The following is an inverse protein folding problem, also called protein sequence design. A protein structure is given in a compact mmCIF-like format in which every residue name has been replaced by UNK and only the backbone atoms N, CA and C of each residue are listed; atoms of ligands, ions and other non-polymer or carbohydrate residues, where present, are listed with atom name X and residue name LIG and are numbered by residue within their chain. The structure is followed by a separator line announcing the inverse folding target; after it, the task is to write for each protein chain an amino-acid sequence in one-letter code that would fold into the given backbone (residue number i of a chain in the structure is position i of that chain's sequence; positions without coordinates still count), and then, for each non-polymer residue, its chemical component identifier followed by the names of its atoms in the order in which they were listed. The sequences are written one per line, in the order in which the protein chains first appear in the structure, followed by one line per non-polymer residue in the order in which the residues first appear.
data_IF_120075570157
#
_entry.id   IF_120075570157
#
_cell.length_a   1.000
_cell.length_b   1.000
_cell.length_c   1.000
_cell.angle_alpha   90.00
_cell.angle_beta   90.00
_cell.angle_gamma   90.00
#
_symmetry.space_group_name_H-M   'P 1'
#
loop_
_entity.id
_entity.type
_entity.pdbx_description
1 polymer ?
#
# COMPACT_ATOMS: atom_id res chain seq x y z
N UNK A 1 8.82 -16.59 -9.43
CA UNK A 1 9.23 -15.70 -8.27
C UNK A 1 7.56 -15.84 -7.52
N UNK A 2 6.99 -14.69 -8.54
CA UNK A 2 5.26 -14.42 -8.49
C UNK A 2 4.20 -15.38 -7.80
N UNK A 3 4.60 -16.12 -8.68
CA UNK A 3 3.28 -17.62 -8.57
C UNK A 3 3.38 -18.01 -7.26
N UNK A 4 4.51 -18.28 -6.86
CA UNK A 4 4.98 -18.84 -5.39
C UNK A 4 4.24 -18.38 -4.24
N UNK A 5 4.96 -17.00 -4.07
CA UNK A 5 3.81 -15.87 -2.77
C UNK A 5 2.30 -16.23 -3.07
N UNK A 6 2.13 -16.16 -4.44
CA UNK A 6 0.41 -16.51 -4.39
C UNK A 6 -0.14 -17.58 -4.08
N UNK A 7 0.15 -18.92 -3.49
CA UNK A 7 0.23 -19.68 -2.93
C UNK A 7 0.05 -19.76 -1.84
N UNK A 8 0.61 -19.12 -1.21
CA UNK A 8 0.71 -19.34 0.73
C UNK A 8 0.55 -17.77 0.90
N UNK A 9 0.59 -16.83 0.31
CA UNK A 9 -0.27 -15.47 0.90
C UNK A 9 -1.39 -14.61 0.08
N UNK A 10 -2.19 -14.58 0.37
CA UNK A 10 -3.43 -13.72 -0.47
C UNK A 10 -2.67 -12.80 -1.13
N UNK A 11 -2.45 -12.53 -1.82
CA UNK A 11 -1.99 -10.78 -2.50
C UNK A 11 -2.87 -10.07 -1.94
N UNK A 12 -3.90 -9.85 -1.54
CA UNK A 12 -4.45 -8.12 -0.65
C UNK A 12 -3.56 -8.30 0.79
N UNK A 13 -3.42 -9.37 1.10
CA UNK A 13 -2.92 -9.58 2.73
C UNK A 13 -1.63 -9.07 2.22
N UNK A 14 -0.43 -9.31 1.71
CA UNK A 14 0.27 -9.06 1.52
C UNK A 14 0.49 -7.30 1.27
N UNK A 15 -0.42 -6.77 0.47
CA UNK A 15 -0.33 -5.39 0.25
C UNK A 15 -0.59 -4.76 1.19
N UNK A 16 -1.45 -4.80 2.31
CA UNK A 16 -2.13 -4.41 3.55
C UNK A 16 -1.41 -4.61 4.21
N UNK A 17 -0.21 -5.56 4.31
CA UNK A 17 0.48 -6.20 6.25
C UNK A 17 1.79 -4.98 5.20
N UNK A 18 2.12 -5.26 4.10
CA UNK A 18 3.45 -4.16 3.52
C UNK A 18 3.09 -2.68 3.66
N UNK A 19 1.87 -2.22 4.05
CA UNK A 19 1.20 -0.95 3.73
C UNK A 19 1.14 -0.49 5.35
N UNK A 20 0.78 -1.46 6.28
CA UNK A 20 0.93 -1.06 7.74
C UNK A 20 1.89 -0.63 7.97
N UNK A 21 2.80 -1.62 7.79
CA UNK A 21 4.42 -1.57 8.53
C UNK A 21 4.94 -0.41 8.11
N UNK A 22 5.00 -0.20 6.92
CA UNK A 22 5.61 0.75 6.11
C UNK A 22 5.57 2.34 6.45
N UNK A 23 3.62 2.44 6.66
CA UNK A 23 3.01 3.75 7.46
C UNK A 23 3.47 4.07 8.25
N UNK A 24 3.27 2.99 9.53
CA UNK A 24 3.84 2.84 10.68
C UNK A 24 5.18 3.39 10.75
N UNK A 25 6.21 2.95 10.23
CA UNK A 25 7.89 2.93 10.13
C UNK A 25 7.67 4.21 10.07
N UNK A 26 6.91 5.20 8.61
CA UNK A 26 7.08 6.58 8.12
C UNK A 26 6.37 7.47 9.63
N UNK A 27 5.39 6.92 10.27
CA UNK A 27 4.69 7.54 11.49
C UNK A 27 5.53 8.02 12.58
N UNK A 28 7.11 6.91 12.58
CA UNK A 28 7.93 6.46 13.81
C UNK A 28 8.64 7.98 13.79
N UNK A 29 9.00 7.92 11.69
CA UNK A 29 10.28 9.04 11.57
C UNK A 29 9.56 10.64 11.61
N UNK A 30 8.35 10.27 11.29
CA UNK A 30 7.39 11.60 11.30
C UNK A 30 7.44 12.50 12.80
N UNK A 31 7.59 11.39 13.70
CA UNK A 31 7.08 11.93 15.30
C UNK A 31 8.06 12.08 15.87
N UNK A 32 9.53 11.36 15.86
CA UNK A 32 10.17 11.61 15.88
C UNK A 32 11.47 12.77 15.37
N UNK A 33 10.63 13.78 14.26
CA UNK A 33 11.60 14.83 13.80
C UNK A 33 12.68 14.33 13.10
N UNK A 34 12.80 12.78 12.22
CA UNK A 34 13.92 11.87 12.09
C UNK A 34 13.43 12.02 10.41
N UNK A 35 14.99 13.01 9.67
CA UNK A 35 14.82 12.14 8.10
C UNK A 35 14.83 10.74 8.16
N UNK A 36 14.03 10.38 7.17
CA UNK A 36 14.08 8.35 6.94
C UNK A 36 15.33 9.00 5.66
N UNK A 37 16.03 7.71 6.40
CA UNK A 37 17.54 7.43 5.37
C UNK A 37 16.82 7.31 3.78
N UNK A 38 17.62 8.23 2.92
CA UNK A 38 17.29 8.40 1.12
C UNK A 38 17.19 7.25 0.91
N UNK A 39 17.95 5.46 1.12
CA UNK A 39 17.89 4.36 0.22
C UNK A 39 16.42 3.75 0.80
N UNK A 40 16.28 3.85 2.25
CA UNK A 40 14.91 3.40 2.83
C UNK A 40 13.70 4.49 1.41
N UNK A 41 13.27 5.19 1.84
CA UNK A 41 12.59 6.01 0.77
C UNK A 41 12.59 5.44 -0.52
N UNK A 42 13.66 5.22 -1.18
CA UNK A 42 13.68 4.74 -2.44
C UNK A 42 13.23 3.26 -2.55
N UNK A 43 13.74 2.48 -1.70
CA UNK A 43 12.99 1.54 -1.32
C UNK A 43 11.61 0.80 -1.38
N UNK A 44 11.53 1.75 -0.33
CA UNK A 44 9.79 1.56 -0.17
C UNK A 44 9.12 1.96 -1.34
N UNK A 45 9.36 3.20 -1.64
CA UNK A 45 8.72 3.83 -3.20
C UNK A 45 8.68 2.49 -4.23
N UNK A 46 9.66 2.40 -4.45
CA UNK A 46 9.76 0.85 -5.68
C UNK A 46 8.68 -0.68 -4.74
N UNK A 47 9.28 -0.82 -3.79
CA UNK A 47 8.38 -1.93 -3.22
C UNK A 47 7.07 -1.84 -3.36
N UNK A 48 6.61 -0.41 -2.91
CA UNK A 48 5.16 -0.17 -2.91
C UNK A 48 4.58 -0.62 -4.41
N UNK A 49 4.97 0.31 -4.98
CA UNK A 49 4.39 0.23 -6.67
C UNK A 49 4.59 -1.49 -7.58
N UNK A 50 5.86 -1.80 -7.04
CA UNK A 50 6.18 -3.86 -7.21
C UNK A 50 4.63 -4.23 -6.87
N UNK A 51 4.41 -4.17 -5.57
CA UNK A 51 3.30 -4.79 -4.61
C UNK A 51 2.13 -4.59 -5.23
N UNK A 52 1.81 -3.40 -5.35
CA UNK A 52 0.53 -2.77 -5.86
C UNK A 52 0.34 -3.14 -7.30
N UNK A 53 1.33 -2.95 -7.87
CA UNK A 53 1.06 -4.15 -9.40
C UNK A 53 1.19 -5.22 -9.36
N UNK A 54 1.89 -5.79 -8.93
CA UNK A 54 1.46 -7.26 -8.63
C UNK A 54 0.37 -7.69 -8.18
N UNK A 55 -0.44 -6.92 -7.11
CA UNK A 55 -1.71 -7.23 -6.60
C UNK A 55 -2.31 -6.90 -7.62
N UNK A 56 -2.48 -6.06 -8.15
CA UNK A 56 -3.75 -5.72 -9.49
C UNK A 56 -3.86 -6.49 -10.51
N UNK A 57 -2.46 -7.44 -11.08
CA UNK A 57 -2.16 -7.84 -12.03
C UNK A 57 -2.86 -9.40 -11.59
N UNK A 58 -2.74 -9.90 -10.24
CA UNK A 58 -3.38 -10.83 -9.71
C UNK A 58 -4.41 -10.97 -9.28
N UNK A 59 -5.33 -10.07 -9.11
CA UNK A 59 -7.03 -10.04 -8.93
C UNK A 59 -7.25 -9.38 -10.50
N UNK A 60 -6.53 -8.87 -11.46
CA UNK A 60 -7.71 -8.72 -12.40
C UNK A 60 -7.48 -10.06 -13.28
N UNK A 61 -6.04 -11.01 -12.84
CA UNK A 61 -6.35 -12.59 -13.91
C UNK A 61 -7.56 -13.30 -12.79
N UNK A 62 -7.62 -13.26 -11.67
CA UNK A 62 -8.70 -13.89 -10.81
C UNK A 62 -10.00 -13.64 -11.34
N UNK A 63 -9.88 -12.31 -11.93
CA UNK A 63 -11.61 -11.79 -12.45
C UNK A 63 -11.98 -11.76 -14.15
N UNK A 64 -10.77 -12.24 -14.64
CA UNK A 64 -11.42 -12.31 -15.97
C UNK A 64 -10.94 -10.86 -16.75
N UNK A 65 -10.40 -9.84 -16.37
CA UNK A 65 -10.13 -8.63 -16.61
C UNK A 65 -8.93 -8.70 -17.57
N UNK A 66 -8.92 -8.69 -18.71
CA UNK A 66 -8.15 -8.32 -19.98
C UNK A 66 -8.10 -7.01 -19.81
N UNK A 67 -6.48 -6.24 -19.94
CA UNK A 67 -5.93 -4.75 -20.14
C UNK A 67 -5.90 -4.53 -21.23
N UNK A 68 -5.76 -3.40 -21.78
CA UNK A 68 -6.09 -3.56 -23.36
C UNK A 68 -4.27 -2.66 -23.36
N UNK A 69 -3.81 -2.23 -21.93
CA UNK A 69 -2.58 -1.37 -21.92
C UNK A 69 -1.84 -2.26 -21.02
N UNK A 70 -0.50 -1.42 -20.73
CA UNK A 70 0.63 -2.04 -19.82
C UNK A 70 -0.02 -1.33 -18.35
N UNK A 71 -0.83 -2.19 -17.79
CA UNK A 71 -0.73 -1.62 -16.42
C UNK A 71 -0.12 -1.43 -15.43
N UNK A 72 1.28 -2.13 -15.39
CA UNK A 72 2.40 -1.50 -14.50
C UNK A 72 2.72 -0.24 -14.85
N UNK A 73 2.93 -0.01 -16.13
CA UNK A 73 2.66 1.77 -16.42
C UNK A 73 1.91 2.90 -15.76
N UNK A 74 0.81 2.90 -16.04
CA UNK A 74 -0.55 3.37 -15.61
C UNK A 74 -0.45 3.38 -14.03
N UNK A 75 -0.61 2.06 -13.40
CA UNK A 75 -0.01 2.13 -11.79
C UNK A 75 0.85 3.51 -11.64
N UNK A 76 1.91 3.21 -12.60
CA UNK A 76 3.50 4.20 -12.30
C UNK A 76 2.60 5.34 -11.74
N UNK A 77 2.16 5.85 -13.60
CA UNK A 77 2.21 7.85 -13.58
C UNK A 77 0.56 7.69 -13.07
N UNK A 78 -0.46 7.01 -12.71
CA UNK A 78 -1.68 7.48 -12.53
C UNK A 78 -2.45 6.47 -11.24
N UNK A 79 -1.47 5.61 -10.52
CA UNK A 79 -2.38 5.04 -9.48
C UNK A 79 -3.15 5.27 -8.47
N UNK A 80 -3.32 7.01 -8.49
CA UNK A 80 -4.60 7.17 -7.40
C UNK A 80 -5.70 7.38 -8.38
N UNK A 81 -5.85 7.50 -9.41
CA UNK A 81 -6.88 7.09 -10.18
C UNK A 81 -7.15 5.69 -10.97
N UNK A 82 -6.34 5.36 -11.19
CA UNK A 82 -6.11 3.79 -11.99
C UNK A 82 -6.96 3.02 -10.79
N UNK A 83 -6.33 3.03 -9.74
CA UNK A 83 -7.29 2.17 -8.09
C UNK A 83 -8.46 2.37 -8.08
N UNK A 84 -9.10 3.37 -8.26
CA UNK A 84 -10.32 3.49 -8.09
C UNK A 84 -11.43 3.05 -9.10
N UNK A 85 -10.58 3.65 -10.31
CA UNK A 85 -11.57 3.20 -11.55
C UNK A 85 -11.76 1.62 -11.59
N UNK A 86 -10.87 0.96 -11.61
CA UNK A 86 -10.40 -0.98 -11.63
C UNK A 86 -11.60 -1.26 -10.47
N UNK A 87 -11.32 -0.85 -9.38
CA UNK A 87 -11.85 -1.53 -7.89
C UNK A 87 -13.59 -1.25 -8.23
N UNK A 88 -14.00 0.17 -8.90
CA UNK A 88 -15.28 0.81 -8.82
C UNK A 88 -15.90 -0.49 -9.94
N UNK A 89 -14.91 -0.63 -11.03
CA UNK A 89 -15.32 -1.31 -12.14
C UNK A 89 -15.13 -3.12 -12.00
N UNK A 90 -14.60 -3.37 -11.03
CA UNK A 90 -14.97 -4.49 -11.01
C UNK A 90 -14.87 -5.20 -10.03
N UNK A 91 -15.85 -4.43 -8.72
CA UNK A 91 -16.76 -4.72 -7.43
C UNK A 91 -17.63 -3.35 -7.45
N UNK A 92 -18.07 -2.76 -8.17
CA UNK A 92 -19.17 -1.75 -8.19
C UNK A 92 -18.75 -0.99 -6.79
N UNK A 93 -20.01 -0.35 -5.97
CA UNK A 93 -20.00 0.64 -4.82
C UNK A 93 -19.23 -0.25 -3.52
N UNK A 94 -19.10 -1.51 -3.51
CA UNK A 94 -17.95 -2.36 -2.57
C UNK A 94 -16.76 -2.38 -3.08
N UNK A 95 -16.45 -1.59 -4.22
CA UNK A 95 -14.97 -0.90 -4.65
C UNK A 95 -14.60 -0.17 -3.71
N UNK A 96 -15.68 1.20 -3.25
CA UNK A 96 -15.02 2.13 -2.58
C UNK A 96 -14.62 1.77 -0.96
N UNK A 97 -15.20 0.70 -0.65
CA UNK A 97 -15.11 0.28 0.67
C UNK A 97 -13.87 -0.43 0.72
N UNK A 98 -12.95 -0.56 -0.29
CA UNK A 98 -11.71 -1.15 -0.46
C UNK A 98 -10.35 -0.49 -0.29
N UNK A 99 -11.15 1.13 -1.21
CA UNK A 99 -10.21 2.17 -1.24
C UNK A 99 -10.42 2.65 0.14
N UNK A 100 -11.22 3.20 1.22
CA UNK A 100 -11.53 3.53 2.53
C UNK A 100 -10.61 2.73 3.20
N UNK A 101 -10.71 1.35 2.81
CA UNK A 101 -9.92 0.22 3.96
C UNK A 101 -8.94 0.61 3.86
N UNK A 102 -8.16 0.68 2.55
CA UNK A 102 -6.66 1.57 1.96
C UNK A 102 -5.72 2.65 2.65
N UNK A 103 -7.12 3.51 2.66
CA UNK A 103 -6.28 4.93 3.32
C UNK A 103 -6.69 4.92 4.16
N UNK A 104 -7.19 4.54 5.19
CA UNK A 104 -7.91 4.05 6.63
C UNK A 104 -6.58 3.02 7.24
N UNK A 105 -5.53 2.26 6.41
CA UNK A 105 -4.99 2.03 7.04
C UNK A 105 -3.35 2.57 6.64
N UNK A 106 -3.04 3.06 5.45
CA UNK A 106 -2.73 4.02 5.55
C UNK A 106 -2.21 4.83 6.23
N UNK A 107 -3.65 5.76 6.76
CA UNK A 107 -3.99 7.40 7.86
C UNK A 107 -3.40 6.38 9.40
N UNK A 108 -4.16 5.05 9.59
CA UNK A 108 -4.52 4.49 10.86
C UNK A 108 -2.85 4.21 11.08
N UNK A 109 -2.17 3.45 10.47
CA UNK A 109 -0.65 2.79 10.66
C UNK A 109 0.54 4.61 10.92
N UNK A 110 -0.11 5.49 10.26
CA UNK A 110 1.01 6.85 10.55
C UNK A 110 0.58 7.31 11.46
N UNK A 111 -1.22 7.93 11.78
CA UNK A 111 -0.92 7.87 12.90
C UNK A 111 -0.46 7.17 14.39
N UNK A 112 -0.72 6.05 14.41
CA UNK A 112 -0.21 5.17 15.37
C UNK A 112 1.24 4.73 15.57
N UNK A 113 2.08 5.21 14.61
CA UNK A 113 3.22 5.16 14.45
C UNK A 113 4.09 6.84 15.18
N UNK A 114 3.09 7.64 15.11
CA UNK A 114 3.32 8.92 15.38
C UNK A 114 2.79 9.26 16.99
N UNK A 115 1.69 8.84 17.19
CA UNK A 115 1.44 8.43 18.30
C UNK A 115 2.30 7.71 19.98
N UNK A 116 3.15 6.44 19.21
CA UNK A 116 3.55 5.82 19.79
C UNK A 116 5.15 6.73 19.82
N UNK A 117 5.79 7.12 18.88
CA UNK A 117 7.06 8.21 18.74
C UNK A 117 7.11 8.84 20.08
N UNK A 118 5.65 10.20 19.80
CA UNK A 118 5.34 10.81 20.71
C UNK A 118 5.54 10.58 22.14
N UNK A 119 4.81 9.66 22.59
CA UNK A 119 4.53 8.70 23.72
C UNK A 119 6.00 8.38 24.68
N UNK A 120 6.58 7.72 23.77
CA UNK A 120 8.11 7.17 24.30
C UNK A 120 9.18 8.34 24.23
N UNK A 121 8.68 9.43 23.94
CA UNK A 121 9.63 11.16 24.08
C UNK A 121 9.15 11.32 25.12
N UNK A 122 7.82 11.83 25.56
CA UNK A 122 7.62 11.97 26.67
C UNK A 122 7.90 10.74 28.27
N UNK A 123 8.14 10.11 27.74
CA UNK A 123 8.69 9.13 29.00
C UNK A 123 9.84 9.20 28.96
N UNK A 124 10.55 9.76 28.43
CA UNK A 124 12.21 9.87 28.51
C UNK A 124 12.51 11.31 28.64
N UNK A 125 12.12 12.11 28.91
CA UNK A 125 11.78 13.54 29.52
C UNK A 125 11.76 13.33 30.75
#
# INVERSE_FOLDING_TARGET
MAIVLSRVLSPTVLLYSFVVITQFTNGLYLGQQIEAPGLYRLLNWAAQFWIMAWWLRTDSQKRGIGWVYDMGLFLYIAWPLVMPYYLVKTRGAKGFLVILGFIGACVGATVVGIMLSVAVAVLRG
#
